data_IF_802991667951
#
_entry.id   IF_802991667951
#
_cell.length_a   1.000
_cell.length_b   1.000
_cell.length_c   1.000
_cell.angle_alpha   90.00
_cell.angle_beta   90.00
_cell.angle_gamma   90.00
#
_symmetry.space_group_name_H-M   'P 1'
#
loop_
_entity.id
_entity.type
_entity.pdbx_description
1 polymer ?
#
# COMPACT_ATOMS: atom_id res chain seq x y z
N UNK A 1 9.94 -18.07 -12.60
CA UNK A 1 8.66 -17.77 -11.41
C UNK A 1 10.36 -17.52 -10.49
N UNK A 2 10.44 -16.23 -9.94
CA UNK A 2 11.33 -15.72 -8.98
C UNK A 2 11.14 -14.26 -8.67
N UNK A 3 10.18 -13.70 -8.56
CA UNK A 3 9.72 -11.92 -7.73
C UNK A 3 9.73 -12.12 -6.55
N UNK A 4 9.91 -11.16 -6.11
CA UNK A 4 9.45 -11.39 -4.61
C UNK A 4 8.05 -11.04 -4.15
N UNK A 5 7.70 -12.13 -3.95
CA UNK A 5 6.39 -12.25 -3.61
C UNK A 5 5.65 -11.07 -2.36
N UNK A 6 3.99 -10.85 -2.79
CA UNK A 6 3.65 -9.97 -1.78
C UNK A 6 3.67 -10.64 -0.38
N UNK A 7 3.80 -11.84 0.30
CA UNK A 7 4.42 -12.33 1.43
C UNK A 7 5.50 -11.99 2.15
N UNK A 8 6.47 -12.19 1.99
CA UNK A 8 7.92 -11.47 1.49
C UNK A 8 8.12 -10.07 1.51
N UNK A 9 7.33 -9.29 0.41
CA UNK A 9 6.86 -7.71 1.36
C UNK A 9 6.63 -7.24 2.35
N UNK A 10 5.12 -8.15 2.68
CA UNK A 10 4.70 -7.89 3.81
C UNK A 10 5.85 -7.97 4.75
N UNK A 11 6.10 -9.27 4.79
CA UNK A 11 7.50 -9.75 6.33
C UNK A 11 8.39 -8.84 6.45
N UNK A 12 9.01 -8.17 5.17
CA UNK A 12 10.15 -7.30 5.30
C UNK A 12 9.92 -5.99 5.54
N UNK A 13 8.64 -5.77 5.22
CA UNK A 13 8.02 -4.38 6.11
C UNK A 13 7.69 -4.27 7.33
N UNK A 14 7.34 -5.37 7.97
CA UNK A 14 7.44 -5.61 8.92
C UNK A 14 8.49 -5.55 10.07
N UNK A 15 9.47 -6.90 9.29
CA UNK A 15 10.78 -6.44 9.92
C UNK A 15 11.20 -4.97 10.70
N UNK A 16 11.53 -3.94 9.16
CA UNK A 16 11.51 -2.38 8.63
C UNK A 16 11.30 -1.55 9.98
N UNK A 17 9.67 -1.77 9.94
CA UNK A 17 9.00 -1.20 11.06
C UNK A 17 9.11 -1.82 12.60
N UNK A 18 9.76 -2.94 13.17
CA UNK A 18 9.99 -3.00 14.13
C UNK A 18 11.44 -2.62 14.66
N UNK A 19 12.41 -2.61 13.23
CA UNK A 19 13.08 -1.95 13.34
C UNK A 19 13.55 -0.18 13.83
N UNK A 20 12.35 0.00 12.79
CA UNK A 20 12.38 1.23 13.31
C UNK A 20 11.87 2.24 14.76
N UNK A 21 10.90 1.16 15.46
CA UNK A 21 10.30 1.42 16.64
C UNK A 21 11.06 0.97 17.71
N UNK A 22 12.45 0.06 17.60
CA UNK A 22 13.44 -0.43 18.52
C UNK A 22 14.24 0.62 18.67
N UNK A 23 14.22 1.76 17.63
CA UNK A 23 15.47 2.62 17.26
C UNK A 23 15.11 3.45 17.82
N UNK A 24 13.25 4.15 17.74
CA UNK A 24 12.96 5.45 18.58
C UNK A 24 12.86 5.12 20.04
N UNK A 25 12.52 3.76 20.70
CA UNK A 25 11.96 3.70 21.53
C UNK A 25 13.23 3.65 22.54
N UNK A 26 14.58 3.48 22.45
CA UNK A 26 15.83 3.80 22.73
C UNK A 26 16.24 4.97 22.69
N UNK A 27 15.67 6.10 21.85
CA UNK A 27 15.78 7.68 21.87
C UNK A 27 14.27 8.08 22.88
N UNK A 28 13.58 7.61 22.73
CA UNK A 28 12.73 8.35 23.49
C UNK A 28 12.41 7.95 25.13
N UNK A 29 13.17 6.82 25.77
CA UNK A 29 13.42 6.20 27.53
C UNK A 29 13.70 7.81 28.40
N UNK A 30 14.30 8.56 27.30
CA UNK A 30 14.34 10.04 28.10
C UNK A 30 13.28 11.29 27.73
N UNK A 31 12.44 10.57 27.24
CA UNK A 31 11.09 11.30 27.26
C UNK A 31 9.90 11.26 27.89
N UNK A 32 9.70 11.31 29.13
CA UNK A 32 8.48 10.72 30.16
C UNK A 32 7.27 10.99 29.94
N UNK A 33 6.43 10.30 28.91
CA UNK A 33 5.17 10.27 28.78
C UNK A 33 4.37 10.57 27.40
N UNK A 34 5.94 10.26 26.34
CA UNK A 34 5.47 9.77 24.83
C UNK A 34 4.54 8.48 24.67
N UNK A 35 3.72 8.45 24.21
CA UNK A 35 3.24 7.48 23.59
C UNK A 35 3.45 6.76 22.59
N UNK A 36 3.53 5.19 22.33
CA UNK A 36 3.83 4.41 21.66
C UNK A 36 3.67 4.81 19.80
N UNK A 37 4.52 5.11 19.00
CA UNK A 37 3.97 5.56 17.28
C UNK A 37 2.67 4.52 17.22
N UNK A 38 1.82 4.93 16.71
CA UNK A 38 0.51 4.07 15.86
C UNK A 38 1.13 3.98 14.29
N UNK A 39 0.57 2.97 13.99
CA UNK A 39 1.01 2.40 12.58
C UNK A 39 -0.25 2.72 11.82
N UNK A 40 -0.53 3.26 10.64
CA UNK A 40 -1.58 3.64 10.11
C UNK A 40 -1.08 2.87 8.69
N UNK A 41 -2.63 2.08 8.04
CA UNK A 41 -2.21 2.04 6.78
C UNK A 41 -3.52 2.31 6.20
N UNK A 42 -2.85 3.35 4.74
CA UNK A 42 -3.47 4.05 3.89
C UNK A 42 -3.88 3.19 2.49
N UNK A 43 -4.37 3.06 2.23
CA UNK A 43 -4.85 2.34 0.77
C UNK A 43 -4.73 3.45 -0.29
N UNK A 44 -3.85 3.23 -1.07
CA UNK A 44 -3.70 4.05 -2.55
C UNK A 44 -3.95 3.76 -3.91
N UNK A 45 -3.88 4.23 -4.49
CA UNK A 45 -4.42 4.16 -5.85
C UNK A 45 -4.06 5.27 -6.80
N UNK A 46 -4.47 5.41 -7.76
CA UNK A 46 -4.56 6.53 -8.68
C UNK A 46 -5.23 7.27 -8.89
N UNK A 47 -6.05 7.12 -8.28
CA UNK A 47 -7.87 7.96 -7.88
C UNK A 47 -7.77 9.18 -6.93
N UNK A 48 -8.79 10.20 -7.45
CA UNK A 48 -8.56 11.07 -6.50
C UNK A 48 -9.21 10.89 -4.92
N UNK A 49 -9.84 9.94 -4.96
CA UNK A 49 -10.61 9.49 -3.81
C UNK A 49 -8.90 8.87 -2.88
N UNK A 50 -8.03 8.05 -3.39
CA UNK A 50 -7.20 7.42 -2.28
C UNK A 50 -6.03 9.09 -1.68
N UNK A 51 -6.21 9.87 -2.93
CA UNK A 51 -5.29 11.15 -2.84
C UNK A 51 -6.05 11.57 -1.42
N UNK A 52 -7.69 12.13 -1.52
CA UNK A 52 -8.64 13.00 -0.22
C UNK A 52 -8.45 11.74 0.91
N UNK A 53 -8.15 10.93 0.99
CA UNK A 53 -8.14 9.44 1.59
C UNK A 53 -6.78 10.00 2.86
N UNK A 54 -5.54 10.41 2.04
CA UNK A 54 -4.49 10.78 2.56
C UNK A 54 -4.67 12.43 3.23
N UNK A 55 -5.02 12.85 2.14
CA UNK A 55 -4.94 14.11 2.85
C UNK A 55 -5.96 14.62 4.24
N UNK A 56 -7.14 13.81 4.00
CA UNK A 56 -7.73 13.64 5.21
C UNK A 56 -7.22 13.40 6.14
N UNK A 57 -6.65 12.16 6.09
CA UNK A 57 -6.20 11.10 6.68
C UNK A 57 -5.23 12.30 8.19
N UNK A 58 -4.11 12.82 7.52
CA UNK A 58 -2.82 13.60 7.80
C UNK A 58 -4.14 15.49 8.62
N UNK A 59 -5.00 15.51 8.29
CA UNK A 59 -5.80 16.41 8.76
C UNK A 59 -6.65 16.12 9.88
N UNK A 60 -7.14 15.25 10.10
CA UNK A 60 -7.76 14.41 10.97
C UNK A 60 -8.05 13.51 12.39
N UNK A 61 -7.04 12.47 11.48
CA UNK A 61 -6.43 11.46 12.54
C UNK A 61 -4.90 10.97 12.66
N UNK A 62 -4.61 11.34 11.85
CA UNK A 62 -2.84 11.04 11.71
C UNK A 62 -2.56 12.05 12.88
N UNK A 63 -1.54 11.57 13.68
CA UNK A 63 -0.84 12.41 14.71
C UNK A 63 0.90 12.71 14.73
N UNK A 64 1.46 13.69 14.84
CA UNK A 64 2.85 13.96 14.95
C UNK A 64 3.61 12.59 15.82
N UNK A 65 4.62 11.91 14.78
CA UNK A 65 5.17 11.19 14.75
C UNK A 65 4.23 9.03 14.11
N UNK A 66 3.27 9.43 14.29
CA UNK A 66 2.62 8.32 13.51
C UNK A 66 3.36 7.65 12.17
N UNK A 67 3.45 6.15 12.37
CA UNK A 67 4.05 5.51 11.15
C UNK A 67 3.10 5.53 10.04
N UNK A 68 3.43 5.46 8.96
CA UNK A 68 1.73 5.67 7.53
C UNK A 68 2.84 4.63 6.77
N UNK A 69 1.80 3.33 6.40
CA UNK A 69 2.73 2.65 5.65
C UNK A 69 1.32 2.99 4.14
N UNK A 70 1.78 3.41 3.42
CA UNK A 70 1.20 3.58 1.73
C UNK A 70 0.87 2.72 1.44
N UNK A 71 -0.29 1.81 1.02
CA UNK A 71 -0.21 0.35 0.42
C UNK A 71 -0.84 0.72 -0.88
N UNK A 72 -0.38 0.30 -1.92
CA UNK A 72 -1.06 0.26 -2.78
C UNK A 72 -0.78 -1.14 -3.72
N UNK A 73 -1.35 -1.62 -4.70
CA UNK A 73 -1.22 -2.96 -5.15
C UNK A 73 -0.83 -2.62 -6.99
N UNK A 74 0.18 -3.50 -6.99
CA UNK A 74 0.82 -3.09 -8.40
C UNK A 74 0.90 -4.29 -9.40
N UNK A 75 0.69 -4.08 -10.52
CA UNK A 75 0.37 -5.28 -11.66
C UNK A 75 1.39 -5.40 -12.21
N UNK A 76 2.35 -6.74 -11.20
CA UNK A 76 3.47 -7.41 -12.02
C UNK A 76 3.43 -7.73 -13.45
N UNK A 77 4.74 -7.36 -14.27
CA UNK A 77 4.83 -7.89 -15.81
C UNK A 77 5.00 -9.55 -15.34
N UNK A 78 4.26 -10.04 -15.78
CA UNK A 78 4.14 -11.74 -16.04
C UNK A 78 4.86 -12.18 -17.53
N UNK A 79 5.51 -13.06 -17.44
CA UNK A 79 5.33 -14.06 -18.39
C UNK A 79 4.14 -15.01 -19.11
N UNK A 80 3.88 -14.66 -20.19
CA UNK A 80 2.85 -15.30 -20.26
C UNK A 80 3.17 -16.00 -22.31
N UNK A 81 2.50 -16.90 -22.39
CA UNK A 81 2.73 -18.08 -23.26
C UNK A 81 4.06 -18.64 -24.07
N UNK A 82 4.80 -20.18 -23.88
CA UNK A 82 5.99 -20.83 -24.41
C UNK A 82 6.16 -20.80 -25.83
N UNK A 83 5.21 -20.00 -26.73
CA UNK A 83 5.42 -20.52 -28.12
C UNK A 83 5.10 -19.45 -29.24
N UNK A 84 5.25 -17.94 -28.78
CA UNK A 84 5.57 -16.45 -30.08
C UNK A 84 6.00 -16.05 -29.44
N UNK A 85 7.03 -15.96 -27.91
CA UNK A 85 7.73 -14.68 -28.09
C UNK A 85 7.23 -13.51 -28.09
N UNK A 86 5.92 -13.16 -27.77
CA UNK A 86 5.61 -11.68 -27.32
C UNK A 86 4.17 -11.91 -26.65
N UNK A 87 4.05 -10.82 -26.29
CA UNK A 87 2.67 -10.60 -25.20
C UNK A 87 2.52 -9.54 -24.63
N UNK A 88 0.89 -8.92 -24.53
CA UNK A 88 1.07 -7.81 -24.22
C UNK A 88 -0.07 -7.37 -23.35
N UNK A 89 -0.01 -5.78 -22.48
CA UNK A 89 -1.27 -5.31 -21.69
C UNK A 89 -2.02 -4.39 -21.64
N UNK A 90 -2.67 -3.50 -21.35
CA UNK A 90 -4.25 -3.09 -21.70
C UNK A 90 -3.51 -1.68 -22.04
N UNK A 91 -2.16 -0.56 -21.73
CA UNK A 91 -1.74 0.60 -22.16
C UNK A 91 -0.78 1.07 -22.74
N UNK A 92 0.15 -0.19 -22.96
CA UNK A 92 1.14 0.11 -24.18
C UNK A 92 2.42 -0.33 -24.39
N UNK A 93 2.67 -1.52 -25.37
CA UNK A 93 3.80 -2.70 -25.53
C UNK A 93 5.06 -2.00 -25.06
N UNK A 94 5.49 -2.45 -24.00
CA UNK A 94 6.92 -2.62 -23.08
C UNK A 94 7.38 -3.94 -23.94
N UNK A 95 8.48 -4.04 -24.65
CA UNK A 95 9.06 -5.19 -24.88
C UNK A 95 10.01 -5.34 -23.87
N UNK A 96 10.18 -6.61 -22.93
CA UNK A 96 11.36 -6.84 -22.44
C UNK A 96 11.56 -8.09 -22.40
N UNK A 97 12.64 -8.38 -22.43
CA UNK A 97 13.43 -9.92 -22.98
C UNK A 97 13.39 -10.15 -21.71
N UNK A 98 13.21 -11.95 -21.56
CA UNK A 98 12.63 -12.74 -20.16
C UNK A 98 13.68 -12.80 -19.27
N UNK A 99 14.88 -12.72 -19.47
CA UNK A 99 16.36 -12.47 -18.55
C UNK A 99 15.87 -11.12 -18.44
N UNK A 100 15.54 -10.58 -18.26
CA UNK A 100 15.48 -8.94 -17.47
C UNK A 100 13.84 -8.38 -16.95
N UNK A 101 12.48 -9.26 -17.22
CA UNK A 101 11.31 -9.52 -16.43
C UNK A 101 11.82 -9.30 -14.76
N UNK A 102 12.73 -9.90 -14.61
CA UNK A 102 13.00 -10.01 -13.08
C UNK A 102 13.73 -8.49 -12.15
N UNK A 103 14.66 -8.21 -13.19
CA UNK A 103 15.54 -6.49 -13.11
C UNK A 103 14.18 -6.12 -13.36
N UNK A 104 12.76 -5.79 -14.39
CA UNK A 104 12.36 -4.72 -14.88
C UNK A 104 11.13 -4.72 -13.88
N UNK A 105 10.86 -5.78 -12.97
CA UNK A 105 10.07 -5.74 -12.24
C UNK A 105 10.56 -5.51 -10.46
N UNK A 106 11.81 -5.30 -10.02
CA UNK A 106 12.66 -4.87 -9.33
C UNK A 106 12.87 -3.38 -9.49
N UNK A 107 13.39 -2.62 -10.47
CA UNK A 107 13.12 -1.50 -10.80
C UNK A 107 11.78 -0.39 -10.81
N UNK A 108 11.09 -1.40 -11.07
CA UNK A 108 9.27 -0.77 -11.22
C UNK A 108 9.21 -0.72 -9.89
N UNK A 109 9.08 -1.57 -9.22
CA UNK A 109 8.85 -1.38 -7.45
C UNK A 109 9.53 -0.59 -6.67
N UNK A 110 10.94 0.06 -7.21
CA UNK A 110 11.64 0.86 -6.22
C UNK A 110 11.38 2.25 -6.89
N UNK A 111 10.65 2.48 -8.19
CA UNK A 111 10.45 3.42 -8.65
C UNK A 111 9.06 3.75 -8.43
N UNK A 112 8.03 2.64 -8.14
CA UNK A 112 6.75 2.85 -7.73
C UNK A 112 6.70 3.44 -6.23
N UNK A 113 7.94 2.80 -5.56
CA UNK A 113 7.74 3.10 -3.89
C UNK A 113 8.42 4.70 -3.95
N UNK A 114 9.41 4.83 -4.75
CA UNK A 114 9.62 6.69 -4.63
C UNK A 114 8.45 7.75 -5.05
N UNK A 115 7.70 6.78 -6.02
CA UNK A 115 6.75 7.89 -6.16
C UNK A 115 5.51 8.26 -5.64
N UNK A 116 5.39 6.97 -5.01
CA UNK A 116 4.60 6.93 -3.45
C UNK A 116 4.74 8.03 -2.76
N UNK A 117 6.25 8.14 -1.80
CA UNK A 117 6.54 8.97 -1.00
C UNK A 117 6.48 10.39 -1.37
N UNK A 118 7.20 10.44 -2.59
CA UNK A 118 7.37 11.95 -3.64
C UNK A 118 5.77 12.45 -3.45
N UNK A 119 5.09 12.19 -3.85
CA UNK A 119 3.45 12.04 -4.12
C UNK A 119 2.81 12.60 -2.77
N UNK A 120 3.31 11.90 -1.86
CA UNK A 120 2.44 12.41 -0.83
C UNK A 120 3.19 12.74 0.32
N UNK A 121 4.47 13.40 0.27
CA UNK A 121 5.15 13.77 1.25
C UNK A 121 4.96 15.38 1.76
N UNK A 122 3.96 16.07 0.83
CA UNK A 122 3.24 17.27 1.05
C UNK A 122 2.33 17.50 2.70
N UNK A 123 1.80 15.99 2.41
CA UNK A 123 0.49 15.74 3.22
C UNK A 123 1.26 15.01 4.22
N UNK A 124 2.56 14.40 4.67
CA UNK A 124 3.05 13.14 5.56
C UNK A 124 4.47 13.88 6.09
N UNK A 125 4.32 15.42 6.22
CA UNK A 125 5.65 15.86 7.10
C UNK A 125 6.01 15.44 8.04
N UNK A 126 5.18 15.48 8.72
CA UNK A 126 5.19 15.01 10.20
C UNK A 126 5.42 13.37 10.64
N UNK A 127 5.44 12.42 9.54
CA UNK A 127 5.09 11.16 9.59
C UNK A 127 6.42 10.23 8.95
N UNK A 128 6.49 9.46 9.54
CA UNK A 128 7.69 7.86 8.65
C UNK A 128 6.86 7.49 7.90
N UNK A 129 6.90 7.55 6.83
CA UNK A 129 6.26 6.94 5.63
C UNK A 129 7.25 5.45 5.07
N UNK A 130 6.37 4.52 5.14
CA UNK A 130 6.56 3.07 4.64
C UNK A 130 6.33 2.92 3.41
N UNK A 131 6.55 3.12 1.89
CA UNK A 131 5.36 2.11 1.10
C UNK A 131 5.52 1.23 0.68
N UNK A 132 4.61 -0.05 0.78
CA UNK A 132 4.17 -1.09 0.15
C UNK A 132 4.03 -1.19 -0.74
N UNK A 133 4.24 -1.88 -1.80
CA UNK A 133 3.69 -1.83 -3.21
C UNK A 133 3.87 -3.65 -3.00
N UNK A 134 2.79 -4.06 -3.41
CA UNK A 134 2.37 -5.58 -3.50
C UNK A 134 1.35 -6.11 -5.12
N UNK A 135 2.23 -7.25 -5.48
CA UNK A 135 1.00 -7.59 -6.85
C UNK A 135 0.48 -9.10 -6.13
N UNK A 136 -0.54 -8.93 -6.87
CA UNK A 136 -1.28 -10.25 -7.34
C UNK A 136 -1.52 -10.95 -8.56
N UNK A 137 -1.40 -11.99 -8.47
CA UNK A 137 -1.71 -12.85 -9.61
C UNK A 137 -3.13 -13.18 -9.95
N UNK A 138 -4.03 -12.82 -9.61
CA UNK A 138 -5.65 -12.79 -9.45
C UNK A 138 -6.08 -11.36 -9.11
N UNK A 139 -5.94 -9.92 -9.58
CA UNK A 139 -6.27 -8.74 -9.44
C UNK A 139 -8.26 -8.77 -9.06
N UNK A 140 -8.55 -9.49 -8.70
CA UNK A 140 -9.98 -9.40 -8.18
C UNK A 140 -10.33 -8.28 -7.04
N UNK A 141 -11.38 -7.56 -6.76
CA UNK A 141 -11.44 -6.82 -6.11
C UNK A 141 -11.68 -7.07 -4.50
N UNK A 142 -11.94 -8.08 -4.32
CA UNK A 142 -12.01 -9.51 -3.50
C UNK A 142 -10.36 -9.64 -2.64
N UNK A 143 -9.65 -9.69 -3.61
CA UNK A 143 -8.47 -10.04 -3.37
C UNK A 143 -7.49 -9.37 -3.30
N UNK A 144 -7.92 -8.04 -3.81
CA UNK A 144 -7.41 -6.92 -3.32
C UNK A 144 -7.53 -6.33 -2.26
N UNK A 145 -8.97 -6.35 -1.36
CA UNK A 145 -9.00 -5.92 -0.15
C UNK A 145 -8.42 -7.11 1.19
N UNK A 146 -8.55 -8.48 0.16
CA UNK A 146 -8.24 -9.47 1.35
C UNK A 146 -6.63 -9.26 1.71
N UNK A 147 -6.12 -8.84 0.61
CA UNK A 147 -4.40 -8.55 0.62
C UNK A 147 -4.07 -7.53 1.43
N UNK A 148 -4.66 -6.58 1.42
CA UNK A 148 -4.92 -5.36 2.40
C UNK A 148 -5.29 -5.53 4.04
N UNK A 149 -6.44 -6.49 3.82
CA UNK A 149 -6.53 -6.75 5.68
C UNK A 149 -5.36 -8.09 6.10
N UNK A 150 -4.73 -8.53 5.04
CA UNK A 150 -3.68 -9.68 5.43
C UNK A 150 -2.66 -8.96 5.67
N UNK A 151 -2.28 -7.51 5.17
CA UNK A 151 -0.84 -6.87 5.48
C UNK A 151 -1.38 -6.31 6.58
N UNK A 152 -1.95 -5.63 6.52
CA UNK A 152 -2.47 -4.71 7.90
C UNK A 152 -2.29 -5.86 9.26
N UNK A 153 -2.39 -6.85 9.28
CA UNK A 153 -2.88 -7.67 10.24
C UNK A 153 -1.50 -8.38 10.60
N UNK A 154 -0.38 -8.51 9.40
CA UNK A 154 0.88 -8.88 10.12
C UNK A 154 1.83 -7.95 10.63
N UNK A 155 1.53 -7.33 9.73
CA UNK A 155 2.13 -5.66 10.46
C UNK A 155 1.78 -4.84 11.55
N UNK A 156 0.99 -5.68 12.15
CA UNK A 156 0.28 -4.98 13.70
C UNK A 156 -0.07 -3.26 13.55
N UNK A 157 -0.90 -3.17 12.40
CA UNK A 157 -1.40 -1.88 12.08
C UNK A 157 -2.65 -1.74 12.87
N UNK A 158 -2.47 -0.28 13.35
CA UNK A 158 -3.65 0.41 14.48
C UNK A 158 -4.95 0.84 13.82
N UNK A 159 -4.69 1.23 12.36
CA UNK A 159 -6.22 0.93 11.77
C UNK A 159 -5.63 1.20 10.30
N UNK A 160 -6.70 1.12 9.69
CA UNK A 160 -6.80 1.37 8.33
C UNK A 160 -7.44 2.20 7.56
N UNK A 161 -6.97 3.15 6.68
CA UNK A 161 -7.81 3.96 6.52
C UNK A 161 -7.95 4.08 4.46
N UNK A 162 -9.05 4.17 3.92
CA UNK A 162 -9.00 3.77 2.46
C UNK A 162 -10.14 4.93 2.20
N UNK A 163 -10.22 5.35 0.73
CA UNK A 163 -11.29 6.52 0.26
C UNK A 163 -12.73 5.50 0.00
N UNK A 164 -13.55 6.43 -0.44
CA UNK A 164 -14.91 5.49 0.14
C UNK A 164 -14.91 4.77 -1.84
N UNK A 165 -14.31 4.93 -2.97
CA UNK A 165 -14.12 4.30 -4.20
C UNK A 165 -12.54 4.54 -4.60
N UNK A 166 -12.89 3.99 -5.59
CA UNK A 166 -11.09 3.40 -6.21
C UNK A 166 -11.56 4.19 -7.46
N UNK A 167 -10.13 3.60 -8.55
CA UNK A 167 -10.49 3.76 -10.25
C UNK A 167 -11.87 2.91 -10.60
N UNK A 168 -13.02 2.76 -10.03
CA UNK A 168 -14.08 2.43 -10.83
C UNK A 168 -15.51 3.18 -11.23
N UNK A 169 -15.90 3.04 -12.20
CA UNK A 169 -16.73 4.23 -13.32
C UNK A 169 -17.93 4.59 -12.72
N UNK A 170 -18.69 4.16 -11.37
CA UNK A 170 -19.99 4.03 -10.75
C UNK A 170 -19.80 5.26 -10.18
N UNK A 171 -21.74 5.81 -10.28
CA UNK A 171 -22.12 7.13 -10.30
C UNK A 171 -21.96 6.90 -8.19
N UNK A 172 -21.70 8.32 -7.41
CA UNK A 172 -22.44 8.69 -6.31
C UNK A 172 -22.64 8.15 -5.35
N UNK A 173 -23.36 6.94 -5.32
CA UNK A 173 -24.07 6.47 -4.13
C UNK A 173 -23.64 5.06 -3.57
N UNK A 174 -22.48 4.51 -4.35
CA UNK A 174 -21.95 2.59 -3.84
C UNK A 174 -20.89 3.49 -3.74
N UNK A 175 -20.58 2.59 -2.65
CA UNK A 175 -18.91 2.13 -2.07
C UNK A 175 -18.54 1.58 -2.69
N UNK A 176 -16.84 1.76 -2.88
CA UNK A 176 -15.97 0.70 -3.63
C UNK A 176 -15.58 -0.53 -3.66
N UNK A 177 -15.67 -1.53 -4.19
CA UNK A 177 -15.67 -2.92 -3.85
C UNK A 177 -14.34 -3.25 -2.92
N UNK A 178 -13.39 -3.07 -2.86
CA UNK A 178 -12.40 -2.88 -1.81
C UNK A 178 -12.01 -2.24 -0.73
N UNK A 179 -13.07 -0.85 -0.67
CA UNK A 179 -13.55 -0.20 0.60
C UNK A 179 -14.67 -1.38 1.19
N UNK A 180 -15.30 -1.38 0.77
CA UNK A 180 -16.65 -2.61 1.35
C UNK A 180 -15.74 -4.29 1.73
N UNK A 181 -15.17 -4.87 1.17
CA UNK A 181 -14.21 -5.77 1.70
C UNK A 181 -13.70 -5.66 3.01
N UNK A 182 -12.55 -4.47 3.12
CA UNK A 182 -11.98 -4.33 3.89
C UNK A 182 -12.90 -3.84 5.18
N UNK A 183 -13.61 -3.25 4.79
CA UNK A 183 -15.03 -2.92 6.50
C UNK A 183 -15.15 -3.62 6.52
N UNK A 184 -15.77 -5.26 5.64
CA UNK A 184 -16.19 -6.30 6.65
C UNK A 184 -14.98 -7.43 6.74
N UNK A 185 -14.13 -7.33 6.27
CA UNK A 185 -13.07 -8.20 7.23
C UNK A 185 -12.43 -7.89 7.37
N UNK A 186 -11.76 -6.89 7.75
CA UNK A 186 -10.64 -6.27 8.42
C UNK A 186 -10.61 -6.64 9.88
N UNK A 187 -9.62 -7.08 10.38
CA UNK A 187 -9.63 -6.98 11.75
C UNK A 187 -9.30 -5.71 12.82
N UNK A 188 -8.50 -5.02 12.28
CA UNK A 188 -8.35 -3.55 12.20
C UNK A 188 -9.69 -2.38 12.14
N UNK A 189 -9.85 -1.44 13.05
CA UNK A 189 -10.50 -0.50 12.78
C UNK A 189 -9.98 0.04 11.67
N UNK A 190 -11.29 0.13 10.85
CA UNK A 190 -11.40 0.88 9.35
C UNK A 190 -11.84 2.53 9.32
N UNK A 191 -11.41 3.36 8.86
CA UNK A 191 -11.60 4.28 8.00
C UNK A 191 -12.26 4.72 6.77
N UNK A 192 -13.46 4.93 6.54
CA UNK A 192 -13.49 5.01 4.92
C UNK A 192 -13.82 6.98 5.05
N UNK A 193 -13.09 7.29 4.05
CA UNK A 193 -12.64 8.64 3.51
C UNK A 193 -14.09 9.04 2.44
N UNK A 194 -14.97 9.96 3.06
CA UNK A 194 -16.04 10.11 1.65
C UNK A 194 -15.53 11.38 1.10
N UNK A 195 -15.75 11.33 -0.34
CA UNK A 195 -15.70 12.67 -1.03
C UNK A 195 -14.72 12.59 -1.99
#
# INVERSE_FOLDING_TARGET
>A
MSGVTAEQLIENLRVEIEAHRTSEAASAAQENGKHEPRLVVIGVDSSDFSRKAVEWAAQNVLKKDDLVVLMTIWEECMEFTRDAGFEMDTYGLVMIRRDDIKEHNEQALRDGRELLVKTFKKYLKENTVFPLLVSTTSPSKSAIGDLMCRASSVIHADFIVVGCRGLGAFKRFFMGSVSKYVSEHATQPVVIVKD
#
